data_IF_237874000754
#
_entry.id   IF_237874000754
#
_cell.length_a   1.000
_cell.length_b   1.000
_cell.length_c   1.000
_cell.angle_alpha   90.00
_cell.angle_beta   90.00
_cell.angle_gamma   90.00
#
_symmetry.space_group_name_H-M   'P 1'
#
loop_
_entity.id
_entity.type
_entity.pdbx_description
1 polymer ?
2 water ?
#
# COMPACT_ATOMS: atom_id res chain seq x y z
N UNK A 7 -14.91 -11.43 20.05
CA UNK A 7 -16.16 -10.71 19.84
C UNK A 7 -16.15 -9.38 20.60
N UNK A 8 -16.81 -8.38 20.03
CA UNK A 8 -16.70 -7.00 20.50
C UNK A 8 -18.05 -6.39 20.84
N UNK A 9 -18.02 -5.17 21.38
CA UNK A 9 -19.23 -4.41 21.71
C UNK A 9 -18.90 -2.93 21.95
N UNK A 10 -19.67 -2.02 21.34
CA UNK A 10 -19.55 -0.58 21.61
C UNK A 10 -20.77 0.05 22.28
N UNK A 11 -20.61 0.55 23.52
CA UNK A 11 -21.67 1.34 24.16
C UNK A 11 -21.74 2.76 23.59
N UNK A 20 -17.09 9.33 23.91
CA UNK A 20 -17.78 8.85 22.72
C UNK A 20 -18.00 7.33 22.89
N UNK A 21 -18.57 6.69 21.88
CA UNK A 21 -18.66 5.23 21.81
C UNK A 21 -17.27 4.62 22.01
N UNK A 22 -17.24 3.48 22.70
CA UNK A 22 -15.97 2.84 23.05
C UNK A 22 -16.02 1.36 22.68
N UNK A 23 -15.04 0.89 21.91
CA UNK A 23 -15.04 -0.52 21.54
C UNK A 23 -14.56 -1.37 22.71
N UNK A 24 -15.29 -2.43 23.00
CA UNK A 24 -15.00 -3.23 24.18
C UNK A 24 -15.20 -4.72 23.93
N UNK A 25 -14.35 -5.53 24.57
CA UNK A 25 -14.43 -6.98 24.45
C UNK A 25 -15.77 -7.50 24.97
N UNK A 26 -16.47 -8.24 24.12
CA UNK A 26 -17.75 -8.82 24.49
C UNK A 26 -17.56 -10.10 25.30
N UNK A 27 -16.34 -10.61 25.32
CA UNK A 27 -16.05 -11.90 25.95
C UNK A 27 -14.57 -11.97 26.34
N UNK A 28 -14.27 -12.74 27.38
CA UNK A 28 -12.88 -13.02 27.78
C UNK A 28 -12.02 -13.59 26.65
N UNK A 29 -11.57 -12.73 25.75
CA UNK A 29 -10.78 -13.17 24.60
C UNK A 29 -9.44 -13.77 25.00
N UNK A 30 -9.01 -14.82 24.27
CA UNK A 30 -7.66 -15.39 24.44
C UNK A 30 -6.63 -14.52 23.72
N UNK A 31 -5.32 -14.80 23.92
CA UNK A 31 -4.30 -14.11 23.13
C UNK A 31 -4.38 -14.45 21.64
N UNK A 32 -3.93 -13.52 20.79
CA UNK A 32 -3.90 -13.71 19.34
C UNK A 32 -5.28 -14.03 18.76
N UNK A 33 -6.31 -13.34 19.23
CA UNK A 33 -7.67 -13.57 18.76
C UNK A 33 -8.13 -12.45 17.82
N UNK A 34 -8.61 -12.84 16.64
CA UNK A 34 -9.16 -11.87 15.69
C UNK A 34 -10.41 -11.24 16.29
N UNK A 35 -10.39 -9.92 16.45
CA UNK A 35 -11.50 -9.23 17.08
C UNK A 35 -12.44 -8.60 16.05
N UNK A 36 -11.88 -7.78 15.17
CA UNK A 36 -12.67 -7.05 14.19
C UNK A 36 -11.79 -6.52 13.07
N UNK A 37 -12.36 -6.42 11.87
CA UNK A 37 -11.64 -5.82 10.75
C UNK A 37 -11.75 -4.31 10.80
N UNK A 38 -10.64 -3.62 10.54
CA UNK A 38 -10.72 -2.18 10.40
C UNK A 38 -11.07 -1.85 8.96
N UNK A 39 -12.35 -1.58 8.72
CA UNK A 39 -12.83 -1.29 7.38
C UNK A 39 -12.87 0.21 7.11
N UNK A 40 -12.76 0.57 5.84
CA UNK A 40 -12.75 1.95 5.41
C UNK A 40 -12.08 2.06 4.05
N UNK A 41 -11.78 3.28 3.63
CA UNK A 41 -11.14 3.51 2.34
C UNK A 41 -9.62 3.44 2.45
N UNK A 42 -9.02 2.49 1.75
CA UNK A 42 -7.58 2.31 1.75
C UNK A 42 -6.89 3.31 0.82
N UNK A 43 -5.89 4.00 1.34
CA UNK A 43 -5.10 4.93 0.57
C UNK A 43 -3.62 4.76 0.86
N UNK A 44 -2.79 4.88 -0.17
CA UNK A 44 -1.35 5.01 0.05
C UNK A 44 -1.11 6.41 0.61
N UNK A 45 0.06 6.65 1.18
CA UNK A 45 0.36 7.95 1.77
C UNK A 45 0.19 9.07 0.75
N UNK A 46 0.68 8.84 -0.46
CA UNK A 46 0.62 9.83 -1.52
C UNK A 46 -0.82 10.24 -1.85
N UNK A 47 -1.72 9.26 -1.88
CA UNK A 47 -3.14 9.53 -2.13
C UNK A 47 -3.73 10.39 -1.01
N UNK A 48 -3.42 10.01 0.22
CA UNK A 48 -3.89 10.73 1.41
C UNK A 48 -3.45 12.19 1.36
N UNK A 49 -2.19 12.40 0.97
CA UNK A 49 -1.63 13.74 0.88
C UNK A 49 -2.17 14.52 -0.31
N UNK A 50 -2.42 13.80 -1.42
CA UNK A 50 -3.00 14.42 -2.60
C UNK A 50 -4.44 14.87 -2.32
N UNK A 51 -5.10 14.16 -1.41
CA UNK A 51 -6.45 14.51 -1.02
C UNK A 51 -6.47 15.69 -0.05
N UNK A 52 -5.28 16.13 0.37
CA UNK A 52 -5.14 17.34 1.16
C UNK A 52 -4.81 17.13 2.62
N UNK A 53 -4.68 15.89 3.04
CA UNK A 53 -4.43 15.60 4.45
C UNK A 53 -2.95 15.34 4.73
N UNK A 54 -2.56 15.47 5.99
CA UNK A 54 -1.19 15.21 6.40
C UNK A 54 -1.08 13.80 6.97
N UNK A 55 -0.13 13.02 6.45
CA UNK A 55 0.01 11.64 6.88
C UNK A 55 0.50 11.53 8.33
N UNK A 56 -0.12 10.61 9.07
CA UNK A 56 0.18 10.36 10.47
C UNK A 56 -0.01 11.55 11.39
N UNK A 57 -0.97 12.40 11.05
CA UNK A 57 -1.54 13.30 12.06
C UNK A 57 -2.93 12.78 12.41
N UNK A 58 -3.34 12.96 13.67
CA UNK A 58 -4.48 12.21 14.23
C UNK A 58 -5.85 12.69 13.77
N UNK A 59 -6.23 12.34 12.54
CA UNK A 59 -7.58 12.59 12.08
C UNK A 59 -8.50 11.52 12.64
N UNK A 60 -9.68 11.93 13.15
CA UNK A 60 -10.66 10.97 13.65
C UNK A 60 -11.02 9.90 12.61
N UNK A 61 -11.12 8.65 13.06
CA UNK A 61 -11.54 7.52 12.23
C UNK A 61 -10.55 7.13 11.14
N UNK A 62 -9.33 7.64 11.22
CA UNK A 62 -8.30 7.23 10.27
C UNK A 62 -7.24 6.37 10.95
N UNK A 63 -6.93 5.23 10.34
CA UNK A 63 -5.91 4.33 10.84
C UNK A 63 -4.68 4.38 9.94
N UNK A 64 -3.52 4.65 10.53
CA UNK A 64 -2.26 4.60 9.77
C UNK A 64 -1.55 3.28 10.02
N UNK A 65 -1.00 2.71 8.95
CA UNK A 65 -0.38 1.40 9.02
C UNK A 65 0.87 1.35 8.15
N UNK A 66 1.99 0.96 8.74
CA UNK A 66 3.27 0.99 8.05
C UNK A 66 3.94 -0.38 7.99
N UNK A 67 3.28 -1.39 8.54
CA UNK A 67 3.93 -2.68 8.75
C UNK A 67 3.81 -3.65 7.58
N UNK A 68 3.20 -3.22 6.49
CA UNK A 68 3.24 -4.07 5.29
C UNK A 68 4.50 -3.73 4.50
N UNK A 69 5.61 -4.32 4.93
CA UNK A 69 6.89 -4.19 4.25
C UNK A 69 7.31 -2.74 3.99
N UNK A 70 7.01 -1.86 4.95
CA UNK A 70 7.45 -0.48 4.87
C UNK A 70 6.60 0.39 3.98
N UNK A 71 5.59 -0.18 3.34
CA UNK A 71 4.72 0.60 2.46
C UNK A 71 3.69 1.36 3.28
N UNK A 72 3.85 2.68 3.35
CA UNK A 72 2.99 3.49 4.21
C UNK A 72 1.61 3.71 3.59
N UNK A 73 0.59 3.40 4.37
CA UNK A 73 -0.79 3.53 3.93
C UNK A 73 -1.69 3.92 5.10
N UNK A 74 -2.94 4.23 4.80
CA UNK A 74 -3.91 4.49 5.85
C UNK A 74 -5.30 4.02 5.43
N UNK A 75 -6.16 3.85 6.42
CA UNK A 75 -7.55 3.49 6.18
C UNK A 75 -8.44 4.58 6.71
N UNK A 76 -9.18 5.22 5.81
CA UNK A 76 -10.08 6.30 6.18
C UNK A 76 -11.49 5.76 6.43
N UNK A 77 -11.86 5.66 7.71
CA UNK A 77 -13.13 5.05 8.08
C UNK A 77 -14.24 6.07 8.31
N UNK A 78 -14.15 7.23 7.66
CA UNK A 78 -15.30 8.12 7.57
C UNK A 78 -16.22 7.58 6.49
N UNK A 79 -15.68 6.65 5.70
CA UNK A 79 -16.39 6.07 4.57
C UNK A 79 -16.58 4.56 4.76
N UNK A 80 -17.81 4.17 5.07
CA UNK A 80 -18.18 2.77 5.21
C UNK A 80 -17.31 2.01 6.20
N UNK A 81 -16.88 2.70 7.25
CA UNK A 81 -16.15 2.05 8.32
C UNK A 81 -17.11 1.26 9.18
N UNK A 82 -16.58 0.55 10.16
CA UNK A 82 -17.41 -0.16 11.12
C UNK A 82 -17.07 0.26 12.55
N UNK A 83 -17.42 -0.58 13.51
CA UNK A 83 -17.21 -0.26 14.93
C UNK A 83 -15.74 -0.09 15.28
N UNK A 84 -14.85 -0.53 14.38
CA UNK A 84 -13.41 -0.50 14.65
C UNK A 84 -12.86 0.91 14.64
N UNK A 85 -13.55 1.84 13.97
CA UNK A 85 -13.10 3.24 13.91
C UNK A 85 -13.16 3.89 15.30
N UNK A 86 -13.91 3.26 16.20
CA UNK A 86 -14.10 3.78 17.55
C UNK A 86 -12.95 3.41 18.49
N UNK A 87 -12.07 2.52 18.05
CA UNK A 87 -10.96 2.05 18.88
C UNK A 87 -10.03 3.20 19.26
N UNK A 88 -9.73 3.33 20.54
CA UNK A 88 -8.81 4.35 21.00
C UNK A 88 -7.36 3.87 20.97
N UNK A 89 -6.44 4.82 20.92
CA UNK A 89 -5.02 4.51 20.95
C UNK A 89 -4.51 4.49 22.39
N UNK A 90 -3.48 3.69 22.63
CA UNK A 90 -2.90 3.61 23.96
C UNK A 90 -1.43 3.21 23.87
N UNK A 91 -0.62 3.73 24.79
CA UNK A 91 0.78 3.32 24.80
C UNK A 91 0.92 2.00 25.56
N UNK A 92 -0.19 1.52 26.12
CA UNK A 92 -0.24 0.22 26.76
C UNK A 92 -1.43 -0.56 26.20
N UNK A 93 -1.39 -0.89 24.90
CA UNK A 93 -2.54 -1.50 24.21
C UNK A 93 -2.72 -2.97 24.55
N UNK A 94 -3.93 -3.48 24.38
CA UNK A 94 -4.17 -4.91 24.55
C UNK A 94 -4.43 -5.59 23.21
N UNK A 95 -4.40 -4.80 22.14
CA UNK A 95 -4.66 -5.31 20.79
C UNK A 95 -3.69 -4.71 19.79
N UNK A 96 -3.62 -5.30 18.59
CA UNK A 96 -2.76 -4.77 17.55
C UNK A 96 -3.31 -5.00 16.16
N UNK A 97 -2.95 -4.11 15.24
CA UNK A 97 -3.32 -4.25 13.85
C UNK A 97 -2.40 -5.25 13.16
N UNK A 98 -3.00 -6.23 12.49
CA UNK A 98 -2.26 -7.16 11.66
C UNK A 98 -2.86 -7.16 10.26
N UNK A 99 -2.06 -7.52 9.26
CA UNK A 99 -2.54 -7.49 7.89
C UNK A 99 -2.64 -8.88 7.30
N UNK A 100 -3.48 -9.01 6.28
CA UNK A 100 -3.43 -10.20 5.44
C UNK A 100 -3.81 -9.81 4.02
N UNK A 101 -3.32 -10.59 3.06
CA UNK A 101 -3.63 -10.37 1.66
C UNK A 101 -4.71 -11.35 1.23
N UNK A 102 -5.80 -10.80 0.70
CA UNK A 102 -6.90 -11.62 0.21
C UNK A 102 -7.30 -11.16 -1.18
N UNK A 103 -7.21 -12.07 -2.15
CA UNK A 103 -7.52 -11.76 -3.54
C UNK A 103 -6.70 -10.57 -4.03
N UNK A 104 -5.44 -10.50 -3.59
CA UNK A 104 -4.55 -9.44 -3.98
C UNK A 104 -4.90 -8.10 -3.38
N UNK A 105 -5.72 -8.12 -2.33
CA UNK A 105 -6.11 -6.91 -1.62
C UNK A 105 -5.71 -7.02 -0.15
N UNK A 106 -5.19 -5.94 0.41
CA UNK A 106 -4.77 -5.97 1.80
C UNK A 106 -5.95 -5.66 2.72
N UNK A 107 -6.07 -6.44 3.79
CA UNK A 107 -7.08 -6.20 4.81
C UNK A 107 -6.40 -6.07 6.16
N UNK A 108 -6.90 -5.16 6.99
CA UNK A 108 -6.33 -4.94 8.32
C UNK A 108 -7.31 -5.42 9.39
N UNK A 109 -6.81 -6.22 10.32
CA UNK A 109 -7.63 -6.78 11.39
C UNK A 109 -7.05 -6.44 12.76
N UNK A 110 -7.93 -6.30 13.74
CA UNK A 110 -7.50 -6.06 15.12
C UNK A 110 -7.41 -7.39 15.87
N UNK A 111 -6.20 -7.70 16.36
CA UNK A 111 -5.97 -8.93 17.12
C UNK A 111 -5.58 -8.61 18.54
N UNK A 112 -5.98 -9.46 19.48
CA UNK A 112 -5.52 -9.34 20.86
C UNK A 112 -4.04 -9.70 20.98
N UNK A 113 -3.34 -9.00 21.87
CA UNK A 113 -1.92 -9.26 22.11
C UNK A 113 -1.76 -10.27 23.22
N UNK A 114 -2.70 -10.26 24.15
CA UNK A 114 -2.76 -11.21 25.25
C UNK A 114 -4.23 -11.48 25.54
N UNK A 115 -4.53 -12.19 26.62
CA UNK A 115 -5.92 -12.41 26.97
C UNK A 115 -6.55 -11.11 27.41
N UNK A 116 -7.81 -10.91 27.02
CA UNK A 116 -8.55 -9.70 27.38
C UNK A 116 -9.83 -10.10 28.09
N UNK A 117 -9.96 -9.72 29.37
CA UNK A 117 -11.19 -10.01 30.12
C UNK A 117 -12.41 -9.41 29.43
N UNK A 118 -13.57 -10.04 29.57
CA UNK A 118 -14.81 -9.48 29.05
C UNK A 118 -15.07 -8.11 29.66
N UNK A 119 -15.52 -7.18 28.83
CA UNK A 119 -15.83 -5.84 29.30
C UNK A 119 -14.59 -4.99 29.50
N UNK A 120 -13.53 -5.31 28.75
CA UNK A 120 -12.33 -4.50 28.78
C UNK A 120 -12.20 -3.72 27.47
N UNK A 121 -11.86 -2.44 27.57
CA UNK A 121 -11.72 -1.59 26.38
C UNK A 121 -10.61 -2.11 25.48
N UNK A 122 -10.90 -2.18 24.18
CA UNK A 122 -9.92 -2.60 23.19
C UNK A 122 -9.11 -1.41 22.69
N UNK A 123 -7.79 -1.49 22.84
CA UNK A 123 -6.92 -0.40 22.39
C UNK A 123 -5.77 -0.92 21.54
N UNK A 124 -5.27 -0.06 20.67
CA UNK A 124 -4.09 -0.37 19.85
C UNK A 124 -3.04 0.69 20.07
N UNK A 125 -1.79 0.39 19.72
CA UNK A 125 -0.71 1.35 19.88
C UNK A 125 -0.95 2.57 19.01
N UNK A 126 -0.39 3.71 19.43
CA UNK A 126 -0.49 4.93 18.62
C UNK A 126 0.08 4.71 17.22
N UNK A 127 -0.70 5.10 16.22
CA UNK A 127 -0.34 4.92 14.82
C UNK A 127 0.03 6.27 14.21
N UNK A 128 -0.27 7.35 14.92
CA UNK A 128 0.01 8.68 14.44
C UNK A 128 1.13 9.34 15.26
N UNK A 129 1.69 10.43 14.74
CA UNK A 129 2.87 11.06 15.36
C UNK A 129 2.62 11.76 16.69
N UNK A 130 2.71 11.03 17.78
CA UNK A 130 2.41 11.60 19.07
C UNK A 130 3.63 11.74 19.98
N UNK A 131 3.53 12.65 20.95
CA UNK A 131 4.57 12.81 21.93
C UNK A 131 5.65 13.80 21.55
N UNK A 132 5.65 14.24 20.29
CA UNK A 132 6.55 15.29 19.83
C UNK A 132 8.01 14.91 20.10
N UNK A 133 8.37 13.70 19.71
CA UNK A 133 9.67 13.13 20.06
C UNK A 133 10.75 13.43 19.02
N UNK A 134 12.00 13.27 19.43
CA UNK A 134 13.14 13.41 18.52
C UNK A 134 13.54 12.04 18.00
N UNK A 135 13.24 11.00 18.76
CA UNK A 135 13.58 9.63 18.38
C UNK A 135 12.44 8.67 18.71
N UNK A 136 12.55 7.44 18.21
CA UNK A 136 11.57 6.40 18.47
C UNK A 136 12.20 5.01 18.39
N UNK A 137 11.58 4.04 19.04
CA UNK A 137 12.09 2.67 19.04
C UNK A 137 11.19 1.74 18.24
N UNK B 20 6.53 6.11 -33.90
CA UNK B 20 6.13 6.66 -32.61
C UNK B 20 7.33 7.19 -31.83
N UNK B 21 7.14 7.36 -30.52
CA UNK B 21 8.22 7.87 -29.67
C UNK B 21 8.76 6.71 -28.85
N UNK B 22 10.02 6.36 -29.11
CA UNK B 22 10.57 5.05 -28.75
C UNK B 22 11.74 5.10 -27.77
N UNK B 23 11.67 4.30 -26.70
CA UNK B 23 12.74 4.31 -25.70
C UNK B 23 13.82 3.28 -26.00
N UNK B 24 15.06 3.75 -26.07
CA UNK B 24 16.22 2.90 -26.34
C UNK B 24 17.33 3.20 -25.35
N UNK B 25 18.27 2.27 -25.22
CA UNK B 25 19.49 2.54 -24.46
C UNK B 25 20.33 3.59 -25.19
N UNK B 26 20.89 4.53 -24.44
CA UNK B 26 21.73 5.56 -25.04
C UNK B 26 23.19 5.14 -24.96
N UNK B 27 23.43 4.00 -24.32
CA UNK B 27 24.77 3.43 -24.24
C UNK B 27 24.69 1.94 -23.92
N UNK B 28 25.81 1.24 -24.10
CA UNK B 28 25.89 -0.18 -23.77
C UNK B 28 25.56 -0.42 -22.31
N UNK B 29 24.52 -1.21 -22.06
CA UNK B 29 24.11 -1.54 -20.71
C UNK B 29 24.35 -3.02 -20.41
N UNK B 30 24.95 -3.31 -19.26
CA UNK B 30 25.15 -4.69 -18.79
C UNK B 30 23.86 -5.22 -18.19
N UNK B 31 23.79 -6.52 -17.87
CA UNK B 31 22.63 -7.01 -17.13
C UNK B 31 22.50 -6.34 -15.77
N UNK B 32 21.28 -6.33 -15.22
CA UNK B 32 21.00 -5.77 -13.89
C UNK B 32 21.39 -4.30 -13.76
N UNK B 33 21.26 -3.55 -14.84
CA UNK B 33 21.51 -2.12 -14.80
C UNK B 33 20.18 -1.39 -14.64
N UNK B 34 20.09 -0.51 -13.65
CA UNK B 34 18.90 0.31 -13.51
C UNK B 34 18.84 1.28 -14.67
N UNK B 35 17.72 1.28 -15.37
CA UNK B 35 17.57 2.06 -16.58
C UNK B 35 16.76 3.34 -16.35
N UNK B 36 15.52 3.16 -15.90
CA UNK B 36 14.61 4.28 -15.75
C UNK B 36 13.50 3.95 -14.75
N UNK B 37 13.01 4.96 -14.02
CA UNK B 37 11.85 4.77 -13.16
C UNK B 37 10.58 4.81 -13.97
N UNK B 38 9.63 3.93 -13.65
CA UNK B 38 8.30 4.04 -14.23
C UNK B 38 7.44 4.92 -13.34
N UNK B 39 7.38 6.21 -13.67
CA UNK B 39 6.67 7.17 -12.85
C UNK B 39 5.19 7.23 -13.21
N UNK B 40 4.37 7.68 -12.25
CA UNK B 40 2.93 7.78 -12.44
C UNK B 40 2.22 7.84 -11.11
N UNK B 41 0.89 7.83 -11.14
CA UNK B 41 0.12 7.84 -9.90
C UNK B 41 -0.21 6.41 -9.48
N UNK B 42 0.32 6.02 -8.32
CA UNK B 42 0.17 4.65 -7.82
C UNK B 42 -1.20 4.40 -7.21
N UNK B 43 -1.77 3.25 -7.54
CA UNK B 43 -3.08 2.89 -7.03
C UNK B 43 -3.15 1.42 -6.63
N UNK B 44 -3.96 1.13 -5.63
CA UNK B 44 -4.31 -0.25 -5.32
C UNK B 44 -5.40 -0.67 -6.30
N UNK B 45 -5.61 -1.97 -6.44
CA UNK B 45 -6.55 -2.51 -7.43
C UNK B 45 -7.94 -1.88 -7.32
N UNK B 46 -8.42 -1.75 -6.08
CA UNK B 46 -9.78 -1.29 -5.81
C UNK B 46 -10.00 0.16 -6.25
N UNK B 47 -9.02 1.02 -5.97
CA UNK B 47 -9.09 2.42 -6.34
C UNK B 47 -9.16 2.60 -7.86
N UNK B 48 -8.44 1.74 -8.57
CA UNK B 48 -8.40 1.80 -10.03
C UNK B 48 -9.75 1.42 -10.62
N UNK B 49 -10.41 0.46 -9.97
CA UNK B 49 -11.75 0.03 -10.40
C UNK B 49 -12.80 1.03 -9.96
N UNK B 50 -12.58 1.64 -8.80
CA UNK B 50 -13.48 2.64 -8.26
C UNK B 50 -13.47 3.89 -9.14
N UNK B 51 -12.39 4.08 -9.88
CA UNK B 51 -12.29 5.16 -10.85
C UNK B 51 -13.06 4.84 -12.14
N UNK B 52 -13.51 3.60 -12.26
CA UNK B 52 -14.35 3.19 -13.37
C UNK B 52 -13.59 2.40 -14.41
N UNK B 53 -12.69 1.53 -13.95
CA UNK B 53 -11.81 0.81 -14.87
C UNK B 53 -11.90 -0.72 -14.71
N UNK B 54 -10.91 -1.32 -14.05
CA UNK B 54 -10.85 -2.75 -13.63
C UNK B 54 -9.38 -3.11 -13.35
N UNK B 55 -8.89 -4.25 -13.84
CA UNK B 55 -7.49 -4.63 -13.61
C UNK B 55 -6.92 -5.73 -14.53
N UNK B 56 -5.62 -5.63 -14.82
CA UNK B 56 -4.95 -6.45 -15.84
C UNK B 56 -5.71 -6.44 -17.17
N UNK B 57 -5.83 -5.25 -17.77
CA UNK B 57 -6.51 -5.08 -19.05
C UNK B 57 -5.70 -4.14 -19.93
N UNK B 58 -5.63 -4.47 -21.23
CA UNK B 58 -4.81 -3.80 -22.23
C UNK B 58 -5.06 -2.30 -22.32
N UNK B 59 -4.40 -1.52 -21.44
CA UNK B 59 -4.42 -0.06 -21.57
C UNK B 59 -3.16 0.56 -22.16
N UNK B 60 -3.31 1.79 -22.68
CA UNK B 60 -2.16 2.65 -22.96
C UNK B 60 -1.64 3.33 -21.70
N UNK B 61 -0.32 3.28 -21.53
CA UNK B 61 0.38 4.05 -20.49
C UNK B 61 -0.07 3.74 -19.06
N UNK B 62 -0.55 2.52 -18.84
CA UNK B 62 -0.86 2.05 -17.49
C UNK B 62 -0.17 0.72 -17.24
N UNK B 63 0.49 0.60 -16.10
CA UNK B 63 1.24 -0.60 -15.78
C UNK B 63 0.70 -1.30 -14.53
N UNK B 64 0.42 -2.59 -14.66
CA UNK B 64 -0.06 -3.39 -13.55
C UNK B 64 1.06 -4.23 -12.99
N UNK B 65 1.19 -4.22 -11.66
CA UNK B 65 2.34 -4.81 -10.99
C UNK B 65 1.93 -5.66 -9.80
N UNK B 66 2.35 -6.93 -9.80
CA UNK B 66 1.88 -7.90 -8.81
C UNK B 66 2.97 -8.44 -7.90
N UNK B 67 4.19 -7.95 -8.07
CA UNK B 67 5.33 -8.58 -7.41
C UNK B 67 5.71 -7.97 -6.05
N UNK B 68 4.93 -7.01 -5.57
CA UNK B 68 5.20 -6.50 -4.22
C UNK B 68 4.39 -7.27 -3.19
N UNK B 69 4.89 -8.45 -2.85
CA UNK B 69 4.30 -9.29 -1.81
C UNK B 69 2.81 -9.58 -2.01
N UNK B 70 2.39 -9.71 -3.26
CA UNK B 70 1.04 -10.12 -3.56
C UNK B 70 0.01 -9.00 -3.53
N UNK B 71 0.45 -7.79 -3.23
CA UNK B 71 -0.45 -6.64 -3.18
C UNK B 71 -0.63 -6.08 -4.58
N UNK B 72 -1.80 -6.31 -5.16
CA UNK B 72 -2.05 -5.89 -6.53
C UNK B 72 -2.03 -4.37 -6.66
N UNK B 73 -1.15 -3.88 -7.53
CA UNK B 73 -1.02 -2.45 -7.76
C UNK B 73 -1.16 -2.12 -9.24
N UNK B 74 -1.35 -0.84 -9.52
CA UNK B 74 -1.27 -0.34 -10.88
C UNK B 74 -0.71 1.08 -10.86
N UNK B 75 0.02 1.43 -11.91
CA UNK B 75 0.57 2.77 -12.02
C UNK B 75 0.02 3.46 -13.26
N UNK B 76 -0.75 4.51 -13.06
CA UNK B 76 -1.31 5.28 -14.17
C UNK B 76 -0.31 6.34 -14.61
N UNK B 77 0.28 6.15 -15.77
CA UNK B 77 1.33 7.04 -16.27
C UNK B 77 0.85 7.93 -17.40
N UNK B 78 -0.47 8.05 -17.55
CA UNK B 78 -1.03 8.96 -18.56
C UNK B 78 -0.62 10.38 -18.25
N UNK B 79 -1.07 10.88 -17.11
CA UNK B 79 -0.56 12.11 -16.55
C UNK B 79 0.37 11.73 -15.40
N UNK B 80 1.34 12.60 -15.11
CA UNK B 80 2.35 12.37 -14.08
C UNK B 80 3.26 11.20 -14.44
N UNK B 81 3.24 10.81 -15.71
CA UNK B 81 4.13 9.77 -16.21
C UNK B 81 5.37 10.37 -16.84
N UNK B 82 6.42 9.56 -16.97
CA UNK B 82 7.65 10.01 -17.60
C UNK B 82 7.90 9.26 -18.90
N UNK B 83 9.14 9.25 -19.37
CA UNK B 83 9.46 8.63 -20.65
C UNK B 83 9.22 7.13 -20.65
N UNK B 84 9.03 6.56 -19.46
CA UNK B 84 8.81 5.12 -19.32
C UNK B 84 7.40 4.73 -19.75
N UNK B 85 6.51 5.71 -19.88
CA UNK B 85 5.13 5.43 -20.27
C UNK B 85 5.08 4.92 -21.70
N UNK B 86 6.12 5.21 -22.47
CA UNK B 86 6.17 4.82 -23.88
C UNK B 86 6.84 3.46 -24.08
N UNK B 87 7.27 2.82 -23.00
CA UNK B 87 7.83 1.49 -23.10
C UNK B 87 6.71 0.56 -23.56
N UNK B 88 7.04 -0.44 -24.38
CA UNK B 88 6.03 -1.39 -24.80
C UNK B 88 6.47 -2.83 -24.59
N UNK B 89 5.50 -3.72 -24.73
CA UNK B 89 5.60 -5.06 -24.18
C UNK B 89 6.16 -6.07 -25.17
N UNK B 90 6.68 -7.17 -24.64
CA UNK B 90 7.29 -8.21 -25.45
C UNK B 90 7.30 -9.56 -24.72
N UNK B 91 7.15 -10.64 -25.49
CA UNK B 91 7.22 -11.98 -24.93
C UNK B 91 8.68 -12.38 -24.75
N UNK B 92 9.57 -11.68 -25.44
CA UNK B 92 11.00 -11.83 -25.24
C UNK B 92 11.60 -10.47 -24.90
N UNK B 93 11.43 -10.04 -23.65
CA UNK B 93 11.85 -8.69 -23.26
C UNK B 93 13.32 -8.62 -22.89
N UNK B 94 13.91 -7.43 -23.02
CA UNK B 94 15.29 -7.21 -22.60
C UNK B 94 15.35 -6.48 -21.25
N UNK B 95 14.20 -6.15 -20.71
CA UNK B 95 14.14 -5.43 -19.43
C UNK B 95 13.00 -5.93 -18.55
N UNK B 96 12.99 -5.50 -17.29
CA UNK B 96 12.00 -5.96 -16.33
C UNK B 96 11.68 -4.89 -15.29
N UNK B 97 10.48 -4.95 -14.72
CA UNK B 97 10.07 -4.03 -13.68
C UNK B 97 10.46 -4.56 -12.30
N UNK B 98 11.15 -3.73 -11.53
CA UNK B 98 11.49 -4.07 -10.15
C UNK B 98 11.03 -2.95 -9.21
N UNK B 99 10.91 -3.24 -7.93
CA UNK B 99 10.43 -2.22 -7.00
C UNK B 99 11.46 -1.85 -5.95
N UNK B 100 11.23 -0.69 -5.34
CA UNK B 100 12.06 -0.14 -4.27
C UNK B 100 11.18 0.58 -3.28
N UNK B 101 11.43 0.40 -2.00
CA UNK B 101 10.78 1.25 -1.00
C UNK B 101 11.72 2.37 -0.61
N UNK B 102 11.30 3.60 -0.88
CA UNK B 102 12.06 4.77 -0.47
C UNK B 102 11.18 5.65 0.41
N UNK B 103 11.57 5.79 1.68
CA UNK B 103 10.83 6.58 2.66
C UNK B 103 9.35 6.21 2.70
N UNK B 104 9.08 4.92 2.74
CA UNK B 104 7.70 4.45 2.88
C UNK B 104 6.89 4.49 1.59
N UNK B 105 7.55 4.80 0.49
CA UNK B 105 6.88 4.92 -0.81
C UNK B 105 7.49 3.97 -1.83
N UNK B 106 6.64 3.20 -2.51
CA UNK B 106 7.14 2.26 -3.51
C UNK B 106 7.48 2.98 -4.80
N UNK B 107 8.60 2.58 -5.40
CA UNK B 107 9.02 3.07 -6.70
C UNK B 107 9.27 1.89 -7.61
N UNK B 108 8.83 1.97 -8.86
CA UNK B 108 9.07 0.91 -9.82
C UNK B 108 10.18 1.33 -10.78
N UNK B 109 11.18 0.47 -10.94
CA UNK B 109 12.29 0.75 -11.83
C UNK B 109 12.44 -0.31 -12.93
N UNK B 110 12.89 0.14 -14.10
CA UNK B 110 13.17 -0.77 -15.20
C UNK B 110 14.64 -1.18 -15.16
N UNK B 111 14.89 -2.47 -14.92
CA UNK B 111 16.25 -3.02 -14.93
C UNK B 111 16.47 -3.83 -16.18
N UNK B 112 17.70 -3.81 -16.70
CA UNK B 112 18.06 -4.66 -17.82
C UNK B 112 18.16 -6.10 -17.33
N UNK B 113 17.71 -7.04 -18.15
CA UNK B 113 17.82 -8.46 -17.85
C UNK B 113 19.14 -8.98 -18.41
N UNK B 114 19.42 -8.59 -19.65
CA UNK B 114 20.63 -8.98 -20.34
C UNK B 114 21.35 -7.74 -20.82
N UNK B 115 22.46 -7.95 -21.52
CA UNK B 115 23.15 -6.86 -22.18
C UNK B 115 22.20 -6.18 -23.14
N UNK B 116 22.21 -4.85 -23.14
CA UNK B 116 21.43 -4.08 -24.09
C UNK B 116 22.32 -3.09 -24.81
N UNK B 117 22.76 -3.43 -26.03
CA UNK B 117 23.67 -2.60 -26.82
C UNK B 117 23.10 -1.21 -27.06
N UNK B 118 23.98 -0.23 -27.23
CA UNK B 118 23.58 1.16 -27.46
C UNK B 118 22.62 1.27 -28.63
N UNK B 119 21.50 1.96 -28.41
CA UNK B 119 20.53 2.19 -29.47
C UNK B 119 19.57 1.03 -29.65
N UNK B 120 19.59 0.08 -28.72
CA UNK B 120 18.64 -1.02 -28.74
C UNK B 120 17.38 -0.66 -27.96
N UNK B 121 16.22 -0.93 -28.55
CA UNK B 121 14.94 -0.68 -27.90
C UNK B 121 14.79 -1.45 -26.60
N UNK B 122 14.16 -0.82 -25.61
CA UNK B 122 13.94 -1.42 -24.30
C UNK B 122 12.50 -1.88 -24.14
N UNK B 123 12.32 -3.14 -23.74
CA UNK B 123 10.97 -3.72 -23.58
C UNK B 123 10.81 -4.52 -22.28
N UNK B 124 9.56 -4.67 -21.85
CA UNK B 124 9.24 -5.48 -20.68
C UNK B 124 8.14 -6.48 -20.99
N UNK B 125 8.01 -7.51 -20.16
CA UNK B 125 7.03 -8.56 -20.38
C UNK B 125 5.60 -8.06 -20.18
N UNK B 126 4.64 -8.75 -20.79
CA UNK B 126 3.23 -8.42 -20.64
C UNK B 126 2.76 -8.61 -19.20
N UNK B 127 1.70 -7.91 -18.82
CA UNK B 127 1.08 -8.09 -17.51
C UNK B 127 0.10 -9.26 -17.55
N UNK B 128 0.31 -10.17 -18.49
CA UNK B 128 -0.55 -11.32 -18.73
C UNK B 128 -0.73 -12.18 -17.48
#
# INVERSE_FOLDING_TARGET
>A
GPTNNLLFKPPVESHIQKNKKILKSAKDLPPDALIIEYRGKFMLREQFEANGYFFKRPYPFVLFYSKFHGLEMCVDARTFGNEARFIRRSCTPNAEVRHEIQDGTIHLYIYSIHSIPKGTEITIAFDFDYGNAKYKVD
>B
GPTNNLLFKPPVESHIQKNKKILKSAKDLPPDALIIEYRGKFMLREQFEANGYFFKRPYPFVLFYSKFHGLEMCVDARTFGNEARFIRRSCTPNAEVRHEIQDGTIHLYIYSIHSIPKGTEITIAFDFDYGNAKYKVD
#
